data_IF_787696984989
#
_entry.id   IF_787696984989
#
_cell.length_a   1.000
_cell.length_b   1.000
_cell.length_c   1.000
_cell.angle_alpha   90.00
_cell.angle_beta   90.00
_cell.angle_gamma   90.00
#
_symmetry.space_group_name_H-M   'P 1'
#
loop_
_entity.id
_entity.type
_entity.pdbx_description
1 polymer ?
#
# COMPACT_ATOMS: atom_id res chain seq x y z
N UNK A 1 -7.60 5.36 16.57
CA UNK A 1 -8.88 5.85 16.17
C UNK A 1 -9.64 4.57 15.80
N UNK A 2 -11.01 4.45 16.46
CA UNK A 2 -11.84 3.51 16.09
C UNK A 2 -12.70 3.57 15.05
N UNK A 3 -12.11 2.59 14.68
CA UNK A 3 -12.78 1.90 13.03
C UNK A 3 -14.11 2.58 12.73
N UNK A 4 -15.04 2.13 13.86
CA UNK A 4 -16.24 1.99 13.83
C UNK A 4 -16.77 3.37 13.02
N UNK A 5 -17.82 3.03 13.18
CA UNK A 5 -18.26 4.74 12.24
C UNK A 5 -17.25 5.71 11.17
N UNK A 6 -16.22 4.85 10.68
CA UNK A 6 -15.32 5.67 9.70
C UNK A 6 -15.55 5.53 8.31
N UNK A 7 -15.21 6.74 7.36
CA UNK A 7 -15.60 6.50 6.26
C UNK A 7 -13.96 6.31 6.01
N UNK A 8 -13.51 5.41 5.20
CA UNK A 8 -12.09 4.78 4.64
C UNK A 8 -12.11 4.72 2.78
N UNK A 9 -11.25 5.08 3.06
CA UNK A 9 -10.29 5.39 0.89
C UNK A 9 -9.25 4.22 0.70
N UNK A 10 -9.47 2.78 0.15
CA UNK A 10 -8.04 1.96 -0.38
C UNK A 10 -8.23 2.00 -1.41
N UNK A 11 -7.38 2.93 -2.15
CA UNK A 11 -6.19 3.09 -3.56
C UNK A 11 -6.04 1.48 -3.81
N UNK A 12 -6.06 0.27 -4.66
CA UNK A 12 -4.95 -0.83 -4.58
C UNK A 12 -5.96 -1.97 -3.98
N UNK A 13 -7.60 -1.43 -3.48
CA UNK A 13 -8.57 -1.93 -2.56
C UNK A 13 -9.30 -3.37 -3.47
N UNK A 14 -8.60 -3.58 -4.33
CA UNK A 14 -9.13 -4.68 -5.40
C UNK A 14 -8.55 -5.89 -5.42
N UNK A 15 -7.58 -5.95 -4.47
CA UNK A 15 -6.45 -7.51 -4.87
C UNK A 15 -5.40 -7.02 -3.40
N UNK A 16 -5.03 -8.64 -3.72
CA UNK A 16 -3.79 -8.93 -2.16
C UNK A 16 -4.21 -7.65 -1.19
N UNK A 17 -3.54 -7.34 -0.64
CA UNK A 17 -3.04 -6.32 0.42
C UNK A 17 -4.40 -5.63 0.84
N UNK A 18 -4.56 -4.79 -0.26
CA UNK A 18 -5.86 -4.16 -0.07
C UNK A 18 -7.30 -4.60 -0.11
N UNK A 19 -7.15 -5.70 -0.81
CA UNK A 19 -8.56 -5.97 -0.34
C UNK A 19 -8.73 -7.13 0.70
N UNK A 20 -8.01 -7.67 1.18
CA UNK A 20 -7.83 -8.08 2.90
C UNK A 20 -7.87 -7.15 3.82
N UNK A 21 -6.88 -5.65 3.46
CA UNK A 21 -7.47 -4.32 4.20
C UNK A 21 -8.96 -4.05 4.39
N UNK A 22 -9.83 -4.08 3.44
CA UNK A 22 -11.01 -3.59 3.13
C UNK A 22 -11.60 -4.76 3.83
N UNK A 23 -11.70 -6.14 4.00
CA UNK A 23 -11.96 -7.46 4.42
C UNK A 23 -12.23 -6.68 6.36
N UNK A 24 -10.93 -6.61 6.56
CA UNK A 24 -10.94 -5.95 8.15
C UNK A 24 -11.78 -4.91 8.45
N UNK A 25 -11.68 -3.83 7.34
CA UNK A 25 -11.87 -2.96 7.94
C UNK A 25 -13.95 -2.87 8.15
N UNK A 26 -14.36 -3.52 7.34
CA UNK A 26 -15.84 -4.19 6.71
C UNK A 26 -16.08 -5.01 8.26
N UNK A 27 -15.38 -5.89 8.89
CA UNK A 27 -15.46 -6.98 10.07
C UNK A 27 -15.35 -5.85 10.89
N UNK A 28 -14.46 -5.19 11.07
CA UNK A 28 -14.64 -3.56 12.21
C UNK A 28 -15.40 -2.48 12.52
N UNK A 29 -16.33 -2.96 11.72
CA UNK A 29 -17.93 -1.81 12.05
C UNK A 29 -17.73 -0.34 10.81
N UNK A 30 -16.18 -0.17 9.84
CA UNK A 30 -16.82 1.00 9.29
C UNK A 30 -17.82 1.22 8.34
N UNK A 31 -18.10 2.85 8.58
CA UNK A 31 -19.18 2.85 8.42
C UNK A 31 -19.23 2.80 6.47
N UNK A 32 -18.32 3.22 5.87
CA UNK A 32 -18.08 3.36 4.59
C UNK A 32 -16.71 2.97 4.23
N UNK A 33 -16.55 2.32 3.01
CA UNK A 33 -15.46 1.83 2.54
C UNK A 33 -15.07 1.83 1.41
N UNK A 34 -14.36 2.59 0.16
CA UNK A 34 -14.03 2.86 -0.63
C UNK A 34 -12.96 1.85 -1.39
N UNK A 35 -13.54 1.21 -2.30
CA UNK A 35 -12.24 0.14 -3.22
C UNK A 35 -12.05 0.70 -4.33
N UNK A 36 -11.00 1.08 -4.48
CA UNK A 36 -10.09 1.97 -5.93
C UNK A 36 -9.54 1.41 -6.54
N UNK A 37 -9.58 0.87 -7.55
CA UNK A 37 -8.90 0.71 -8.68
C UNK A 37 -8.84 1.33 -9.95
N UNK A 38 -8.28 0.48 -10.98
CA UNK A 38 -8.45 0.97 -12.41
C UNK A 38 -9.56 0.02 -12.81
N UNK A 39 -9.78 -1.24 -12.38
CA UNK A 39 -10.47 -2.22 -12.38
C UNK A 39 -11.08 -2.65 -11.78
N UNK A 40 -11.98 -1.83 -10.86
CA UNK A 40 -13.17 -2.36 -9.65
C UNK A 40 -13.80 -3.61 -9.62
N UNK A 41 -14.16 -3.84 -10.92
CA UNK A 41 -15.48 -4.90 -10.79
C UNK A 41 -15.13 -6.21 -10.55
N UNK A 42 -13.97 -6.48 -10.50
CA UNK A 42 -13.10 -8.21 -9.71
C UNK A 42 -13.07 -8.51 -8.93
N UNK A 43 -14.07 -7.06 -7.75
CA UNK A 43 -14.21 -7.51 -6.29
C UNK A 43 -15.85 -7.88 -6.50
N UNK A 44 -16.09 -9.81 -5.75
CA UNK A 44 -16.85 -10.04 -5.67
C UNK A 44 -18.01 -9.87 -3.99
N UNK A 45 -16.77 -8.80 -3.42
CA UNK A 45 -17.51 -8.60 -2.15
C UNK A 45 -19.04 -7.95 -1.99
N UNK A 46 -19.88 -8.90 -1.67
CA UNK A 46 -21.42 -7.49 -1.58
C UNK A 46 -21.32 -7.24 -0.28
N UNK A 47 -21.14 -6.21 0.13
CA UNK A 47 -21.59 -5.70 1.47
C UNK A 47 -22.01 -4.27 1.36
N UNK A 48 -23.04 -3.67 2.00
CA UNK A 48 -23.90 -2.35 1.65
C UNK A 48 -23.05 -0.83 1.97
N UNK A 49 -21.84 -1.50 2.73
CA UNK A 49 -20.82 -0.50 3.56
C UNK A 49 -19.31 -0.30 2.08
N UNK A 50 -19.21 -1.17 1.10
CA UNK A 50 -18.39 -1.02 0.36
C UNK A 50 -18.84 -0.31 -1.17
N UNK A 51 -18.20 0.29 -1.61
CA UNK A 51 -18.38 1.26 -2.43
C UNK A 51 -17.43 1.07 -3.49
N UNK A 52 -17.21 0.41 -4.79
CA UNK A 52 -16.33 0.26 -5.87
C UNK A 52 -16.07 1.69 -7.05
N UNK A 53 -14.98 1.93 -6.58
CA UNK A 53 -14.77 3.01 -7.72
C UNK A 53 -13.51 2.87 -8.64
N UNK A 54 -13.72 4.23 -9.39
CA UNK A 54 -12.48 3.54 -10.50
C UNK A 54 -11.46 5.10 -10.73
N UNK A 55 -10.47 4.68 -10.66
CA UNK A 55 -9.57 5.86 -10.88
C UNK A 55 -8.00 4.98 -10.77
N UNK A 56 -7.22 5.84 -11.84
CA UNK A 56 -5.28 5.75 -11.80
C UNK A 56 -4.82 6.42 -10.91
N UNK A 57 -4.07 6.27 -10.25
CA UNK A 57 -3.31 7.36 -9.13
C UNK A 57 -2.27 7.89 -10.11
N UNK A 58 -1.75 7.81 -11.13
CA UNK A 58 -1.62 8.80 -11.86
C UNK A 58 -2.03 9.50 -12.83
N UNK A 59 -3.46 9.59 -12.79
CA UNK A 59 -4.05 10.39 -13.52
C UNK A 59 -5.06 11.60 -12.28
N UNK A 60 -4.53 12.80 -12.43
CA UNK A 60 -4.80 13.47 -11.78
C UNK A 60 -6.21 13.89 -11.90
N UNK A 61 -6.57 13.75 -12.76
CA UNK A 61 -7.69 14.56 -13.44
C UNK A 61 -9.15 13.64 -12.70
N UNK A 62 -8.87 12.11 -12.94
CA UNK A 62 -9.49 11.04 -12.41
C UNK A 62 -9.18 11.44 -10.90
N UNK A 63 -8.60 11.76 -10.17
CA UNK A 63 -8.35 11.72 -8.59
C UNK A 63 -9.40 13.04 -8.02
N UNK A 64 -8.47 13.83 -8.75
CA UNK A 64 -9.56 15.13 -8.58
C UNK A 64 -11.31 14.71 -8.68
N UNK A 65 -11.34 13.92 -9.15
CA UNK A 65 -12.93 13.88 -9.84
C UNK A 65 -13.60 12.89 -8.51
N UNK A 66 -12.60 11.70 -8.52
CA UNK A 66 -13.10 11.03 -7.17
C UNK A 66 -13.32 11.91 -5.53
N UNK A 67 -12.31 12.47 -5.70
CA UNK A 67 -12.03 13.07 -4.44
C UNK A 67 -13.82 13.66 -3.85
N UNK A 68 -13.99 14.31 -5.08
CA UNK A 68 -15.34 15.42 -5.47
C UNK A 68 -16.39 14.84 -5.20
N UNK A 69 -16.63 13.41 -5.43
CA UNK A 69 -17.94 12.66 -5.47
C UNK A 69 -17.72 11.99 -3.79
N UNK A 70 -16.26 11.71 -3.35
CA UNK A 70 -16.53 11.02 -1.95
C UNK A 70 -16.78 12.19 -0.86
N UNK A 71 -15.95 12.89 -0.86
CA UNK A 71 -16.34 14.24 -0.13
C UNK A 71 -15.61 14.11 1.29
N UNK A 72 -15.48 14.37 2.45
CA UNK A 72 -15.03 14.02 3.50
C UNK A 72 -14.70 12.58 3.91
N UNK A 73 -13.55 12.49 4.46
CA UNK A 73 -13.68 11.24 4.86
C UNK A 73 -12.61 10.42 5.90
N UNK A 74 -12.50 9.87 6.57
CA UNK A 74 -11.10 9.70 7.86
C UNK A 74 -10.27 9.01 7.82
N UNK A 75 -9.79 8.29 6.58
CA UNK A 75 -8.96 7.64 6.53
C UNK A 75 -8.70 6.95 5.21
N UNK A 76 -7.22 7.34 4.48
CA UNK A 76 -6.71 7.69 3.09
C UNK A 76 -5.71 6.07 3.05
N UNK A 77 -5.59 4.61 2.58
CA UNK A 77 -5.16 3.51 2.62
C UNK A 77 -4.60 3.56 0.61
N UNK A 78 -2.75 3.20 0.82
CA UNK A 78 -2.49 3.51 -0.37
C UNK A 78 -1.84 1.88 -0.29
N UNK A 79 -2.55 1.19 -1.30
CA UNK A 79 -1.36 -0.23 -1.38
C UNK A 79 -1.42 -0.31 -2.88
N UNK A 80 -1.62 1.08 -3.77
CA UNK A 80 -1.40 0.79 -5.16
C UNK A 80 0.43 0.77 -5.65
N UNK A 81 0.44 0.38 -6.55
CA UNK A 81 2.12 0.18 -7.15
C UNK A 81 2.02 1.12 -8.32
N UNK A 82 1.20 1.67 -9.02
CA UNK A 82 1.67 2.73 -9.94
C UNK A 82 1.62 1.55 -11.23
N UNK A 83 2.96 1.61 -12.02
CA UNK A 83 3.61 1.13 -13.21
C UNK A 83 4.08 -0.38 -12.70
N UNK A 84 4.76 -0.93 -13.59
CA UNK A 84 5.44 -1.89 -13.98
C UNK A 84 7.05 -1.78 -13.08
N UNK A 85 7.46 -2.86 -12.63
CA UNK A 85 8.93 -2.85 -11.78
C UNK A 85 9.97 -3.05 -12.74
N UNK A 86 10.84 -2.62 -12.82
CA UNK A 86 12.04 -3.31 -13.48
C UNK A 86 12.95 -4.02 -12.28
N UNK A 87 13.11 -5.34 -12.85
CA UNK A 87 13.88 -6.33 -11.73
C UNK A 87 15.39 -6.68 -12.66
N UNK A 88 16.15 -6.92 -12.63
CA UNK A 88 17.72 -7.11 -13.48
C UNK A 88 18.95 -6.18 -12.73
N UNK A 89 20.12 -6.72 -13.20
CA UNK A 89 21.59 -6.08 -13.09
C UNK A 89 21.10 -4.22 -13.67
N UNK A 90 21.78 -3.58 -12.71
CA UNK A 90 21.60 -2.00 -13.16
C UNK A 90 22.12 -1.60 -14.37
N UNK A 91 23.70 -1.87 -14.51
CA UNK A 91 23.97 -1.65 -15.82
C UNK A 91 24.15 -2.24 -16.62
N UNK A 92 22.50 -3.01 -16.90
CA UNK A 92 21.82 -3.67 -18.17
C UNK A 92 20.31 -3.28 -18.16
N UNK A 93 19.87 -2.47 -17.51
CA UNK A 93 18.37 -2.16 -16.85
C UNK A 93 17.78 -1.57 -17.91
N UNK A 94 16.48 -2.07 -18.36
CA UNK A 94 16.17 -0.65 -19.57
C UNK A 94 15.71 0.60 -18.67
N UNK A 95 16.48 1.28 -19.03
CA UNK A 95 16.06 3.07 -17.70
C UNK A 95 15.25 3.54 -17.96
N UNK A 96 13.84 3.42 -18.78
CA UNK A 96 12.35 3.07 -18.98
C UNK A 96 11.60 2.60 -17.95
N UNK A 97 12.10 1.81 -17.85
CA UNK A 97 11.51 0.59 -16.68
C UNK A 97 11.74 0.72 -15.61
N UNK A 98 13.00 1.64 -15.48
CA UNK A 98 14.16 1.93 -13.92
C UNK A 98 12.80 3.33 -13.47
N UNK A 99 12.34 4.15 -14.79
CA UNK A 99 12.23 5.68 -14.56
C UNK A 99 10.25 5.10 -13.91
N UNK A 100 9.68 4.17 -14.65
CA UNK A 100 8.04 3.51 -14.42
C UNK A 100 8.61 2.73 -13.12
N UNK A 101 9.22 2.25 -12.54
CA UNK A 101 9.22 1.82 -11.27
C UNK A 101 8.91 2.71 -9.99
N UNK A 102 9.25 4.34 -10.62
CA UNK A 102 9.02 5.19 -9.62
C UNK A 102 7.39 6.14 -9.50
N UNK A 103 6.30 5.18 -10.30
CA UNK A 103 4.95 5.44 -10.60
C UNK A 103 4.39 4.98 -9.56
N UNK A 104 5.38 3.99 -8.50
CA UNK A 104 4.50 4.37 -6.97
C UNK A 104 4.55 5.20 -6.10
N UNK A 105 5.74 6.45 -6.21
CA UNK A 105 5.83 7.56 -5.68
C UNK A 105 4.93 8.27 -6.22
N UNK A 106 4.97 8.65 -7.32
CA UNK A 106 3.93 9.49 -7.98
C UNK A 106 2.68 9.65 -7.68
N UNK A 107 2.36 7.92 -7.74
CA UNK A 107 0.88 7.80 -7.21
C UNK A 107 0.54 8.08 -5.94
N UNK A 108 1.49 7.85 -4.47
CA UNK A 108 1.39 8.08 -3.59
C UNK A 108 1.35 9.36 -3.59
N UNK A 109 2.47 10.13 -3.92
CA UNK A 109 1.86 11.59 -3.79
C UNK A 109 1.20 12.38 -4.28
N UNK A 110 0.45 11.69 -5.50
CA UNK A 110 -0.62 12.27 -6.04
C UNK A 110 -1.84 12.21 -5.37
N UNK A 111 -2.03 10.41 -4.83
CA UNK A 111 -3.00 10.80 -3.67
C UNK A 111 -3.02 11.46 -2.72
N UNK A 112 -1.99 11.44 -1.92
CA UNK A 112 -1.94 12.31 -0.67
C UNK A 112 -2.41 13.63 -1.53
N UNK A 113 -1.86 14.34 -2.08
CA UNK A 113 -1.98 15.71 -2.60
C UNK A 113 -3.62 16.38 -3.20
N UNK A 114 -4.43 15.30 -3.77
CA UNK A 114 -5.62 15.65 -4.30
C UNK A 114 -6.33 15.36 -3.36
N UNK A 115 -6.05 14.16 -2.03
CA UNK A 115 -6.79 13.64 -0.83
C UNK A 115 -7.35 14.13 -0.16
N UNK A 116 -6.01 15.10 0.68
CA UNK A 116 -5.98 15.49 1.64
C UNK A 116 -6.47 16.80 2.15
N UNK A 117 -7.44 17.46 1.09
CA UNK A 117 -8.42 18.61 1.84
C UNK A 117 -9.90 17.89 2.16
N UNK A 118 -9.84 16.80 1.75
CA UNK A 118 -11.44 16.04 1.99
C UNK A 118 -11.14 15.31 3.55
N UNK A 119 -10.05 15.16 3.50
CA UNK A 119 -9.09 14.10 5.05
C UNK A 119 -9.88 14.43 5.85
N UNK A 120 -10.40 14.13 7.06
CA UNK A 120 -10.78 14.94 8.38
C UNK A 120 -9.27 15.66 9.30
N UNK A 121 -9.39 16.45 9.95
CA UNK A 121 -8.30 17.01 10.16
C UNK A 121 -7.50 15.71 11.83
N UNK A 122 -8.05 14.96 12.36
CA UNK A 122 -7.59 14.03 12.89
C UNK A 122 -7.56 12.66 12.01
N UNK A 123 -7.37 12.61 10.75
CA UNK A 123 -7.58 11.82 9.65
C UNK A 123 -6.17 11.33 9.73
N UNK A 124 -5.87 10.02 9.16
CA UNK A 124 -4.96 9.08 9.38
C UNK A 124 -4.67 8.63 7.43
N UNK A 125 -3.26 8.83 7.58
CA UNK A 125 -2.72 8.47 6.48
C UNK A 125 -2.16 6.95 6.13
N UNK A 126 -2.00 6.17 5.78
CA UNK A 126 -1.07 4.59 5.72
C UNK A 126 -0.59 4.46 3.84
N UNK A 127 0.44 4.28 3.86
CA UNK A 127 1.49 3.75 2.41
C UNK A 127 2.43 2.03 2.77
N UNK A 128 2.29 1.86 1.89
CA UNK A 128 2.86 0.62 1.76
C UNK A 128 4.32 0.52 0.97
N UNK A 129 5.24 0.33 1.37
CA UNK A 129 6.73 0.60 1.27
C UNK A 129 6.93 -0.80 0.34
N UNK A 130 7.81 -1.31 1.07
CA UNK A 130 8.51 -2.45 1.17
C UNK A 130 10.01 -2.25 1.22
N UNK A 131 10.39 -4.04 2.40
CA UNK A 131 11.49 -3.97 2.73
C UNK A 131 12.67 -3.92 2.41
N UNK A 132 12.53 -3.68 0.17
CA UNK A 132 13.57 -3.88 -0.72
C UNK A 132 13.94 -2.38 -0.54
N UNK A 133 13.44 -1.47 0.06
CA UNK A 133 13.78 -0.11 0.35
C UNK A 133 15.17 -0.09 1.21
N UNK A 134 14.84 -0.98 2.12
CA UNK A 134 16.46 -0.74 3.64
C UNK A 134 17.18 -1.87 3.47
N UNK A 135 16.73 -3.17 2.99
CA UNK A 135 17.83 -4.29 2.61
C UNK A 135 17.49 -4.63 1.00
N UNK A 136 18.04 -3.88 0.20
CA UNK A 136 18.14 -4.16 -1.10
C UNK A 136 19.15 -5.47 -1.29
N UNK A 137 18.27 -6.27 -2.64
CA UNK A 137 18.92 -7.35 -2.95
C UNK A 137 19.44 -7.04 -4.83
N UNK A 138 20.47 -7.95 -5.04
CA UNK A 138 21.09 -7.70 -6.52
C UNK A 138 19.83 -7.79 -7.71
N UNK A 139 19.87 -6.94 -8.76
CA UNK A 139 18.73 -6.69 -9.17
C UNK A 139 17.10 -5.92 -8.56
N UNK A 140 17.48 -5.64 -7.62
CA UNK A 140 16.15 -4.62 -7.08
C UNK A 140 16.76 -3.47 -6.86
N UNK A 141 17.57 -2.97 -7.74
CA UNK A 141 17.43 -1.07 -7.76
C UNK A 141 16.94 -0.22 -7.62
N UNK A 142 15.55 -0.99 -8.66
CA UNK A 142 14.90 0.49 -8.94
C UNK A 142 13.48 0.34 -8.07
N UNK A 143 13.23 -1.01 -7.50
CA UNK A 143 12.69 -1.00 -6.33
C UNK A 143 12.86 -0.72 -5.23
N UNK A 144 14.04 -0.63 -5.25
CA UNK A 144 14.59 -0.38 -3.62
C UNK A 144 14.82 1.17 -3.87
N UNK A 145 15.37 2.27 -4.70
CA UNK A 145 15.11 3.76 -4.84
C UNK A 145 13.70 3.94 -4.85
N UNK A 146 12.83 3.33 -5.47
CA UNK A 146 11.40 3.89 -5.81
C UNK A 146 10.49 3.10 -4.11
N UNK A 147 11.13 2.81 -3.20
CA UNK A 147 10.63 2.04 -2.10
C UNK A 147 11.04 3.17 -0.86
N UNK A 148 12.44 3.46 -1.16
CA UNK A 148 13.07 4.48 -0.44
C UNK A 148 12.87 5.74 -0.57
N UNK A 149 12.36 6.24 -2.05
CA UNK A 149 11.95 7.50 -2.04
C UNK A 149 10.20 7.47 -1.41
N UNK A 150 9.82 6.44 -1.30
CA UNK A 150 8.01 6.64 -0.20
C UNK A 150 8.37 6.93 0.70
N UNK A 151 9.19 6.47 1.53
CA UNK A 151 9.81 6.29 2.83
C UNK A 151 10.15 7.78 3.55
N UNK A 152 11.02 8.75 2.27
CA UNK A 152 11.61 9.89 2.14
C UNK A 152 10.51 10.39 2.39
N UNK A 153 9.56 10.42 1.20
CA UNK A 153 8.65 11.86 0.90
C UNK A 153 7.79 11.53 2.25
N UNK A 154 7.23 9.90 2.79
CA UNK A 154 6.17 10.12 4.40
C UNK A 154 6.36 10.80 5.16
N UNK A 155 8.08 10.82 5.52
CA UNK A 155 8.90 11.59 6.96
C UNK A 155 8.54 12.96 6.55
N UNK A 156 9.23 13.54 5.38
CA UNK A 156 8.91 14.61 4.98
C UNK A 156 7.45 15.60 4.90
N UNK A 157 6.86 14.92 4.48
CA UNK A 157 5.24 15.34 4.46
C UNK A 157 4.75 15.69 6.00
N UNK A 158 4.96 14.71 7.13
CA UNK A 158 4.65 14.69 8.31
C UNK A 158 4.28 15.81 8.76
N UNK A 159 5.24 17.11 8.78
CA UNK A 159 5.05 18.52 9.54
C UNK A 159 4.64 19.03 8.69
N UNK A 160 3.97 18.76 7.36
CA UNK A 160 3.06 19.98 6.48
C UNK A 160 1.72 19.21 7.07
N UNK A 161 1.81 17.99 7.16
CA UNK A 161 0.03 17.13 7.08
C UNK A 161 -0.16 17.29 8.99
N UNK A 162 0.35 18.26 9.78
CA UNK A 162 -0.28 17.43 10.90
C UNK A 162 -1.40 18.75 11.49
N UNK A 163 -2.40 18.43 11.83
CA UNK A 163 -2.18 17.05 13.19
C UNK A 163 -2.67 15.65 12.37
N UNK A 164 -3.03 15.41 10.84
CA UNK A 164 -3.02 14.40 9.92
C UNK A 164 -2.21 13.68 9.97
N UNK A 165 -1.94 12.41 10.66
CA UNK A 165 -1.06 11.30 10.91
C UNK A 165 -0.90 10.39 9.58
N UNK A 166 0.57 10.06 8.95
CA UNK A 166 1.00 9.13 8.12
C UNK A 166 2.05 8.21 8.64
N UNK A 167 1.81 7.16 8.20
CA UNK A 167 2.61 6.14 8.50
C UNK A 167 2.67 5.28 7.85
N UNK A 168 3.75 4.27 6.91
CA UNK A 168 4.17 3.52 6.29
C UNK A 168 3.95 1.61 6.81
N UNK A 169 3.53 0.79 5.72
CA UNK A 169 3.88 -0.16 6.17
C UNK A 169 4.91 -0.78 5.67
N UNK A 170 6.02 -1.93 5.73
CA UNK A 170 7.25 -2.54 4.51
C UNK A 170 6.58 -3.74 4.35
N UNK A 171 6.22 -4.26 3.59
CA UNK A 171 5.98 -5.77 4.02
C UNK A 171 7.44 -5.97 3.36
N UNK A 172 7.47 -7.78 3.70
CA UNK A 172 8.77 -8.36 2.72
C UNK A 172 8.38 -9.46 1.54
N UNK A 173 8.46 -10.32 1.66
CA UNK A 173 7.91 -11.77 0.80
C UNK A 173 6.72 -11.97 0.71
N UNK A 174 5.88 -11.61 0.43
CA UNK A 174 4.27 -11.36 1.07
C UNK A 174 3.40 -12.23 -0.55
N UNK A 175 2.56 -13.78 0.13
CA UNK A 175 2.38 -14.22 -0.81
C UNK A 175 0.79 -13.47 -1.18
N UNK A 176 0.57 -13.12 -2.49
CA UNK A 176 -0.29 -12.40 -3.06
C UNK A 176 -0.43 -12.17 -4.36
N UNK A 177 -1.81 -12.16 -5.07
CA UNK A 177 -1.63 -12.28 -6.95
C UNK A 177 -0.75 -11.74 -7.56
N UNK A 178 0.13 -10.43 -6.90
CA UNK A 178 1.33 -10.61 -7.79
C UNK A 178 1.80 -11.29 -8.64
N UNK A 179 2.42 -12.24 -7.51
CA UNK A 179 2.92 -13.26 -8.36
C UNK A 179 2.40 -14.14 -9.09
N UNK A 180 2.43 -13.96 -10.66
CA UNK A 180 1.20 -15.32 -11.61
C UNK A 180 1.74 -16.61 -11.13
N UNK A 181 2.78 -17.20 -10.65
CA UNK A 181 2.82 -18.17 -10.16
C UNK A 181 1.93 -19.31 -9.48
N UNK A 182 1.65 -20.65 -9.93
CA UNK A 182 1.05 -21.33 -9.43
C UNK A 182 1.30 -22.65 -9.11
N UNK A 183 0.19 -23.56 -8.21
CA UNK A 183 0.41 -24.86 -7.43
C UNK A 183 2.33 -24.68 -7.05
N UNK A 184 2.90 -25.99 -7.83
CA UNK A 184 4.22 -26.56 -7.04
C UNK A 184 5.23 -25.17 -7.56
N UNK A 185 5.10 -24.73 -8.49
CA UNK A 185 6.20 -23.72 -8.95
C UNK A 185 6.24 -22.04 -8.02
N UNK A 186 4.97 -21.57 -7.40
CA UNK A 186 4.55 -21.01 -6.71
C UNK A 186 5.03 -21.32 -5.02
N UNK A 187 4.54 -22.27 -4.57
CA UNK A 187 5.67 -23.26 -3.16
C UNK A 187 6.52 -22.74 -3.42
N UNK A 188 7.28 -23.58 -4.44
CA UNK A 188 9.24 -23.24 -4.55
C UNK A 188 9.29 -21.83 -4.53
N UNK A 189 8.94 -21.08 -5.31
CA UNK A 189 9.26 -19.44 -5.12
C UNK A 189 9.35 -19.16 -3.93
N UNK A 190 8.37 -19.17 -3.26
CA UNK A 190 8.18 -19.00 -1.78
C UNK A 190 8.79 -19.25 -0.54
N UNK A 191 9.39 -20.86 -1.01
CA UNK A 191 10.61 -21.32 -0.42
C UNK A 191 11.58 -20.95 -0.36
N UNK A 192 12.13 -20.66 -1.54
CA UNK A 192 13.62 -20.00 -2.20
C UNK A 192 13.69 -18.51 -1.65
N UNK A 193 12.45 -17.48 -1.88
CA UNK A 193 12.28 -16.53 -1.62
C UNK A 193 12.80 -16.00 -0.16
N UNK A 194 12.47 -16.81 0.67
CA UNK A 194 12.32 -16.75 2.56
C UNK A 194 13.29 -17.25 3.03
N UNK A 195 13.90 -18.74 2.39
CA UNK A 195 14.95 -20.06 3.13
C UNK A 195 15.85 -18.91 4.34
N UNK A 196 16.32 -17.48 3.53
CA UNK A 196 17.15 -17.16 4.77
C UNK A 196 16.36 -16.04 5.59
N UNK A 197 15.14 -15.71 5.67
CA UNK A 197 14.15 -15.23 6.70
C UNK A 197 14.47 -16.13 7.81
N UNK A 198 14.10 -15.10 9.25
CA UNK A 198 14.37 -15.54 10.36
C UNK A 198 12.87 -16.65 10.46
N UNK A 199 11.21 -15.85 10.19
CA UNK A 199 10.63 -16.69 9.79
C UNK A 199 10.57 -17.23 8.17
N UNK A 200 10.82 -18.50 8.33
CA UNK A 200 11.04 -19.26 7.08
C UNK A 200 9.85 -19.76 6.16
N UNK A 201 8.69 -18.65 6.31
CA UNK A 201 7.56 -18.46 5.10
C UNK A 201 7.47 -17.37 4.40
N UNK A 202 6.93 -17.36 3.61
CA UNK A 202 6.20 -15.80 2.91
C UNK A 202 4.88 -15.74 3.85
N UNK A 203 4.85 -13.92 4.13
CA UNK A 203 3.84 -13.43 4.89
C UNK A 203 2.22 -13.80 3.92
N UNK A 204 1.63 -13.63 4.90
CA UNK A 204 0.07 -13.17 4.03
C UNK A 204 0.01 -11.82 3.38
N UNK A 205 -1.45 -11.74 3.12
CA UNK A 205 -1.53 -10.63 2.66
C UNK A 205 -2.61 -9.98 4.34
N UNK A 206 -3.12 -10.95 5.00
CA UNK A 206 -4.21 -10.66 6.17
C UNK A 206 -3.10 -9.72 7.17
N UNK A 207 -1.89 -10.85 7.40
CA UNK A 207 -0.81 -9.89 8.33
C UNK A 207 -0.30 -8.85 7.98
N UNK A 208 -0.24 -8.44 6.58
CA UNK A 208 0.00 -7.15 6.30
C UNK A 208 -1.29 -6.31 6.43
N UNK A 209 -2.07 -6.66 6.18
CA UNK A 209 -3.52 -5.59 6.51
C UNK A 209 -3.75 -5.49 8.01
N UNK A 210 -3.59 -6.13 8.74
CA UNK A 210 -3.54 -6.42 10.19
C UNK A 210 -2.57 -5.01 10.76
N UNK A 211 -1.39 -5.06 10.32
CA UNK A 211 -0.48 -3.77 10.40
C UNK A 211 -1.14 -2.59 9.99
N UNK A 212 -1.75 -2.33 8.54
CA UNK A 212 -2.59 -1.55 8.20
C UNK A 212 -3.57 -1.01 9.46
N UNK A 213 -4.48 -1.90 10.07
CA UNK A 213 -5.07 -1.40 10.92
C UNK A 213 -4.61 -1.15 12.04
N UNK A 214 -3.57 -1.87 12.47
CA UNK A 214 -2.75 -0.90 13.60
C UNK A 214 -2.66 0.22 13.68
N UNK A 215 -1.93 0.13 12.59
CA UNK A 215 -1.07 1.87 11.78
C UNK A 215 -2.37 2.95 12.14
N UNK A 216 -3.32 2.83 11.95
CA UNK A 216 -4.72 3.15 11.79
C UNK A 216 -5.04 4.22 12.87
N UNK A 217 -5.58 2.67 14.07
CA UNK A 217 -5.92 2.36 15.31
C UNK A 217 -4.67 3.21 16.36
N UNK A 218 -4.02 3.25 16.23
CA UNK A 218 -2.79 3.56 16.94
C UNK A 218 -2.53 5.10 17.18
N UNK A 219 -2.88 6.15 18.01
CA UNK A 219 -3.02 7.41 17.59
C UNK A 219 -1.69 7.71 18.06
N UNK A 220 -0.60 7.39 18.98
CA UNK A 220 0.50 8.09 19.03
C UNK A 220 2.05 7.43 18.02
N UNK A 221 1.32 6.73 17.03
CA UNK A 221 2.73 7.00 15.67
C UNK A 221 2.04 7.69 14.50
N UNK A 222 3.16 8.67 14.19
CA UNK A 222 3.68 8.86 12.96
C UNK A 222 4.16 8.89 12.39
N UNK A 223 4.69 9.42 11.08
CA UNK A 223 5.86 9.62 9.91
C UNK A 223 6.97 7.92 10.29
N UNK A 224 6.27 6.93 11.06
CA UNK A 224 7.24 5.77 10.90
C UNK A 224 7.16 4.97 9.91
N UNK A 225 7.97 3.82 9.66
CA UNK A 225 7.81 2.86 8.88
C UNK A 225 7.65 1.61 9.67
N UNK A 226 6.85 0.60 9.67
CA UNK A 226 6.33 -0.91 10.43
C UNK A 226 6.74 -1.92 9.52
N UNK A 227 7.82 -2.67 10.07
CA UNK A 227 8.27 -3.70 9.06
C UNK A 227 7.02 -4.73 9.61
N UNK A 228 6.78 -5.92 8.27
CA UNK A 228 5.82 -7.14 8.32
C UNK A 228 6.73 -7.95 7.32
N UNK A 229 7.91 -8.18 7.89
CA UNK A 229 8.90 -8.71 7.24
C UNK A 229 9.32 -10.25 7.22
N UNK A 230 9.07 -10.78 8.25
CA UNK A 230 9.21 -12.00 8.52
C UNK A 230 10.72 -11.90 9.06
N UNK A 231 11.10 -10.56 9.39
CA UNK A 231 12.70 -10.88 10.31
C UNK A 231 13.82 -10.57 8.76
N UNK A 232 13.55 -10.44 7.21
CA UNK A 232 14.14 -9.98 6.28
C UNK A 232 15.31 -9.00 6.61
N UNK A 233 14.74 -7.88 7.13
CA UNK A 233 15.63 -7.09 7.23
C UNK A 233 17.05 -7.55 8.75
N UNK A 234 16.58 -8.44 8.97
CA UNK A 234 17.98 -8.69 9.92
C UNK A 234 18.62 -10.06 9.46
N UNK A 235 17.97 -10.92 8.19
CA UNK A 235 18.25 -12.05 7.85
C UNK A 235 19.70 -11.84 7.01
#
# INVERSE_FOLDING_TARGET
MKLKNKKIIVFGGTSGIGLETIKLLLQNGAAKVYAISRNPKKVKIRKKQLVLEKADVLDENSLKALFKRIGKYDVLVSTATGGERAIGPFLSMDMQGYKNSFDKLWGYANVVRYGVKNLSKSGNIVLVSGSPARKPKPGFVAISSAGGAVEAFARAITHELAPIRINLISPGVIDTPMSPLKGKARKDFYKNSTKDNIIKRAGTANEVAKAIIFAIENEFITGTTIDIDGGWILS
#
